data_IF_464692714230
#
_entry.id   IF_464692714230
#
_cell.length_a   1.000
_cell.length_b   1.000
_cell.length_c   1.000
_cell.angle_alpha   90.00
_cell.angle_beta   90.00
_cell.angle_gamma   90.00
#
_symmetry.space_group_name_H-M   'P 1'
#
loop_
_entity.id
_entity.type
_entity.pdbx_description
1 polymer ?
#
# COMPACT_ATOMS: atom_id res chain seq x y z
N UNK A 1 -10.29 -17.17 -6.11
CA UNK A 1 -9.65 -16.74 -5.13
C UNK A 1 -10.79 -15.94 -4.16
N UNK A 2 -11.15 -16.11 -2.92
CA UNK A 2 -12.29 -15.48 -2.05
C UNK A 2 -11.35 -14.62 -1.16
N UNK A 3 -12.61 -13.76 -0.71
CA UNK A 3 -11.68 -12.30 -0.15
C UNK A 3 -10.99 -12.73 1.21
N UNK A 4 -11.84 -13.74 1.62
CA UNK A 4 -10.58 -14.13 2.93
C UNK A 4 -9.49 -14.60 2.48
N UNK A 5 -8.70 -15.32 1.45
CA UNK A 5 -7.53 -15.48 0.76
C UNK A 5 -6.56 -14.54 0.73
N UNK A 6 -7.60 -13.41 0.16
CA UNK A 6 -7.04 -12.30 -0.27
C UNK A 6 -6.47 -10.73 1.25
N UNK A 7 -7.07 -10.93 1.90
CA UNK A 7 -6.93 -10.43 3.42
C UNK A 7 -6.11 -11.32 3.71
N UNK A 8 -6.16 -12.27 3.59
CA UNK A 8 -4.44 -13.00 4.71
C UNK A 8 -3.11 -12.80 3.87
N UNK A 9 -3.45 -12.83 2.51
CA UNK A 9 -2.16 -12.23 1.94
C UNK A 9 -1.56 -10.99 1.94
N UNK A 10 -2.42 -10.23 2.20
CA UNK A 10 -2.04 -8.69 3.13
C UNK A 10 -1.92 -8.76 4.24
N UNK A 11 -2.29 -9.02 4.85
CA UNK A 11 -2.22 -9.11 6.48
C UNK A 11 -0.58 -9.86 6.95
N UNK A 12 -0.77 -11.09 6.03
CA UNK A 12 0.61 -12.00 6.32
C UNK A 12 1.90 -10.85 5.80
N UNK A 13 1.87 -10.66 4.64
CA UNK A 13 2.83 -9.72 3.82
C UNK A 13 3.07 -8.58 5.13
N UNK A 14 1.73 -7.68 5.03
CA UNK A 14 1.97 -6.52 6.21
C UNK A 14 3.08 -6.83 7.35
N UNK A 15 2.35 -7.97 7.68
CA UNK A 15 2.74 -7.63 9.24
C UNK A 15 4.72 -7.68 8.91
N UNK A 16 5.41 -9.10 8.19
CA UNK A 16 6.83 -8.70 8.26
C UNK A 16 6.97 -7.27 7.70
N UNK A 17 6.73 -6.70 6.70
CA UNK A 17 6.99 -5.24 6.19
C UNK A 17 6.96 -4.23 7.15
N UNK A 18 5.34 -4.26 8.31
CA UNK A 18 5.75 -2.98 9.57
C UNK A 18 6.59 -3.45 10.21
N UNK A 19 6.53 -5.09 10.70
CA UNK A 19 8.01 -4.91 11.48
C UNK A 19 9.31 -5.13 10.99
N UNK A 20 9.57 -4.72 10.33
CA UNK A 20 11.31 -4.18 9.33
C UNK A 20 11.04 -3.11 9.23
N UNK A 21 9.99 -1.93 9.07
CA UNK A 21 9.81 -0.29 8.88
C UNK A 21 10.00 0.01 10.73
N UNK A 22 8.89 -0.77 11.36
CA UNK A 22 9.28 -0.53 13.18
C UNK A 22 10.77 -0.79 13.45
N UNK A 23 11.60 -1.98 13.39
CA UNK A 23 13.34 -2.05 13.13
C UNK A 23 14.15 -1.06 13.22
N UNK A 24 13.54 -0.64 11.82
CA UNK A 24 14.20 0.32 11.14
C UNK A 24 13.76 2.08 11.49
N UNK A 25 12.59 2.17 12.88
CA UNK A 25 12.25 3.80 12.90
C UNK A 25 13.39 4.47 13.13
N UNK A 26 14.39 4.08 14.30
CA UNK A 26 15.74 5.32 14.22
C UNK A 26 16.50 5.30 13.36
N UNK A 27 16.52 5.02 12.33
CA UNK A 27 17.33 5.40 10.70
C UNK A 27 16.69 5.85 9.87
N UNK A 28 14.89 6.08 10.07
CA UNK A 28 13.98 6.44 8.85
C UNK A 28 15.18 7.76 7.72
N UNK A 29 15.62 8.60 8.26
CA UNK A 29 16.07 9.76 7.53
C UNK A 29 17.94 8.91 6.82
N UNK A 30 18.27 7.61 7.08
CA UNK A 30 18.85 7.15 6.13
C UNK A 30 18.41 6.77 4.75
N UNK A 31 19.52 6.90 4.09
CA UNK A 31 19.58 5.98 2.70
C UNK A 31 19.23 4.74 2.55
N UNK A 32 18.10 4.26 1.90
CA UNK A 32 18.46 2.69 1.22
C UNK A 32 19.32 2.85 0.34
N UNK A 33 19.59 1.40 0.10
CA UNK A 33 20.62 0.75 -1.03
C UNK A 33 20.26 1.20 -2.16
N UNK A 34 19.27 2.02 -2.77
CA UNK A 34 18.90 2.56 -3.93
C UNK A 34 18.98 3.79 -4.02
N UNK A 35 19.55 4.82 -2.95
CA UNK A 35 19.31 5.65 -3.04
C UNK A 35 18.40 6.76 -2.22
N UNK A 36 16.66 6.10 -2.06
CA UNK A 36 15.79 6.52 -1.46
C UNK A 36 16.19 7.00 0.14
N UNK A 37 15.47 8.08 1.24
CA UNK A 37 15.52 8.07 2.44
C UNK A 37 14.51 7.00 2.74
N UNK A 38 14.38 6.33 3.90
CA UNK A 38 13.85 5.15 4.11
C UNK A 38 12.19 6.22 4.49
N UNK A 39 12.29 7.08 5.14
CA UNK A 39 11.33 7.76 5.11
C UNK A 39 10.47 8.16 3.81
N UNK A 40 10.93 7.92 2.31
CA UNK A 40 10.46 8.64 1.53
C UNK A 40 10.06 7.12 0.95
N UNK A 41 10.51 6.02 0.75
CA UNK A 41 10.18 4.82 0.43
C UNK A 41 9.01 4.02 1.09
N UNK A 42 8.85 4.51 2.59
CA UNK A 42 7.32 3.85 3.30
C UNK A 42 6.48 5.08 3.01
N UNK A 43 6.80 6.70 2.66
CA UNK A 43 5.52 7.56 1.99
C UNK A 43 5.73 7.08 0.81
N UNK A 44 6.37 6.62 -0.20
CA UNK A 44 5.54 5.92 -1.51
C UNK A 44 5.11 4.77 -1.10
N UNK A 45 5.23 3.63 0.05
CA UNK A 45 4.00 2.89 0.32
C UNK A 45 2.83 3.04 0.62
N UNK A 46 3.31 4.32 1.59
CA UNK A 46 1.94 4.30 1.88
C UNK A 46 0.94 5.18 0.64
N UNK A 47 1.17 5.60 -0.70
CA UNK A 47 0.97 5.96 -1.42
C UNK A 47 -0.02 5.45 -2.53
N UNK A 48 0.68 4.22 -2.64
CA UNK A 48 -0.02 3.06 -3.52
C UNK A 48 -0.71 2.31 -2.53
N UNK A 49 -0.70 2.18 -1.73
CA UNK A 49 -1.65 2.17 -0.69
C UNK A 49 -3.14 2.78 -0.58
N UNK A 50 -3.04 4.13 0.01
CA UNK A 50 -4.08 5.01 0.01
C UNK A 50 -5.06 4.99 -1.84
N UNK A 51 -3.91 5.32 -2.93
CA UNK A 51 -4.71 4.91 -4.26
C UNK A 51 -5.49 3.54 -4.29
N UNK A 52 -5.27 2.83 -4.03
CA UNK A 52 -5.63 0.80 -3.78
C UNK A 52 -6.90 1.39 -3.22
N UNK A 53 -6.66 1.91 -2.16
CA UNK A 53 -8.12 1.60 -1.16
C UNK A 53 -8.73 3.14 -2.10
N UNK A 54 -8.36 4.29 -2.27
CA UNK A 54 -9.22 4.99 -3.18
C UNK A 54 -10.44 3.98 -4.17
N UNK A 55 -9.25 3.67 -5.28
CA UNK A 55 -9.56 2.87 -6.47
C UNK A 55 -10.87 1.38 -6.10
N UNK A 56 -10.51 1.13 -4.70
CA UNK A 56 -11.35 0.11 -4.28
C UNK A 56 -12.74 0.35 -3.76
N UNK A 57 -12.83 1.51 -2.97
CA UNK A 57 -14.23 2.15 -2.56
C UNK A 57 -15.07 2.39 -3.86
N UNK A 58 -14.23 3.25 -5.01
CA UNK A 58 -15.13 3.62 -6.54
C UNK A 58 -15.63 2.24 -6.79
N UNK A 59 -14.99 0.92 -7.42
CA UNK A 59 -15.26 -0.07 -7.87
C UNK A 59 -16.41 -0.80 -6.73
N UNK A 60 -15.91 -0.72 -5.79
CA UNK A 60 -17.59 -1.20 -4.58
C UNK A 60 -18.41 -0.30 -4.86
N UNK A 61 -18.74 0.74 -5.08
CA UNK A 61 -19.71 1.11 -5.11
C UNK A 61 -20.50 0.71 -6.94
N UNK A 62 -19.99 0.29 -7.83
CA UNK A 62 -20.51 0.97 -9.28
C UNK A 62 -19.82 -0.87 -9.95
N UNK A 63 -18.92 -1.39 -9.75
CA UNK A 63 -18.27 -2.47 -9.81
C UNK A 63 -17.25 -1.93 -11.55
N UNK A 64 -17.31 -0.26 -12.03
CA UNK A 64 -16.46 -0.50 -12.56
C UNK A 64 -14.88 -0.03 -12.28
N UNK A 65 -14.22 0.10 -13.58
CA UNK A 65 -12.66 0.26 -13.38
C UNK A 65 -12.45 1.67 -14.35
N UNK A 66 -12.76 2.68 -14.05
CA UNK A 66 -12.74 4.12 -14.74
C UNK A 66 -11.87 4.92 -14.42
N UNK A 67 -10.86 4.70 -13.67
CA UNK A 67 -10.10 5.57 -12.78
C UNK A 67 -8.91 6.16 -13.70
N UNK A 68 -8.70 6.86 -14.09
CA UNK A 68 -7.17 7.19 -14.81
C UNK A 68 -5.90 6.89 -13.46
N UNK A 69 -4.76 6.58 -14.49
CA UNK A 69 -3.34 6.45 -13.25
C UNK A 69 -3.08 8.02 -13.20
N UNK A 70 -2.74 8.34 -12.07
CA UNK A 70 -1.41 9.16 -12.20
C UNK A 70 0.11 8.15 -12.61
N UNK A 71 0.42 8.98 -13.30
CA UNK A 71 2.19 8.48 -14.02
C UNK A 71 2.42 7.97 -12.14
N UNK A 72 3.27 6.82 -12.53
CA UNK A 72 3.67 6.16 -11.23
C UNK A 72 5.07 7.16 -10.37
N UNK A 73 6.02 8.03 -11.41
CA UNK A 73 6.60 8.84 -10.64
C UNK A 73 5.77 9.72 -10.20
N UNK A 74 5.08 10.37 -10.70
CA UNK A 74 4.41 11.31 -10.45
C UNK A 74 3.48 11.10 -8.99
N UNK A 75 2.98 9.67 -8.86
CA UNK A 75 2.14 9.71 -7.52
C UNK A 75 3.17 9.35 -6.45
N UNK A 76 4.54 9.04 -6.60
CA UNK A 76 5.72 8.52 -5.91
C UNK A 76 6.33 9.95 -5.29
N UNK A 77 6.39 11.10 -6.58
CA UNK A 77 6.60 12.38 -5.70
C UNK A 77 5.48 12.95 -5.37
N UNK A 78 4.59 12.93 -5.63
CA UNK A 78 3.20 13.84 -4.60
C UNK A 78 3.13 12.93 -3.13
N UNK A 79 3.37 11.31 -3.05
CA UNK A 79 3.15 10.97 -1.71
C UNK A 79 4.36 11.63 -1.05
N UNK A 80 6.09 11.70 -1.80
CA UNK A 80 6.46 11.98 -0.70
C UNK A 80 6.34 13.15 -0.64
N UNK A 81 6.16 14.41 -1.87
CA UNK A 81 6.09 15.74 -0.86
C UNK A 81 4.44 15.88 0.82
N UNK A 82 3.74 14.76 0.17
CA UNK A 82 2.49 14.90 1.39
C UNK A 82 2.56 14.57 2.13
N UNK A 83 3.75 13.82 2.62
CA UNK A 83 4.01 12.95 4.29
C UNK A 83 5.62 13.56 4.80
N UNK A 84 6.45 14.57 3.86
CA UNK A 84 7.44 15.20 4.14
C UNK A 84 7.75 15.76 5.31
N UNK A 85 6.16 16.29 6.14
CA UNK A 85 6.13 16.72 7.27
C UNK A 85 5.67 16.51 8.46
N UNK A 86 5.59 15.20 8.22
CA UNK A 86 5.04 14.15 8.99
C UNK A 86 6.22 14.00 10.24
N UNK A 87 6.15 13.78 11.74
CA UNK A 87 7.47 13.22 12.39
C UNK A 87 7.21 11.53 12.10
N UNK A 88 8.31 11.17 12.04
CA UNK A 88 8.69 9.68 12.44
C UNK A 88 7.14 8.44 12.80
N UNK A 89 6.81 9.05 14.27
CA UNK A 89 5.56 8.55 14.51
C UNK A 89 4.36 9.26 13.42
N UNK A 90 4.10 10.21 13.47
CA UNK A 90 3.02 10.70 12.63
C UNK A 90 2.88 9.67 10.99
N UNK A 91 4.34 9.58 10.49
CA UNK A 91 4.21 8.98 9.36
C UNK A 91 3.76 7.06 9.21
N UNK A 92 4.40 6.44 10.69
CA UNK A 92 3.69 5.28 11.31
C UNK A 92 2.36 5.38 11.34
N UNK A 93 2.05 5.91 12.05
CA UNK A 93 0.52 6.00 12.14
C UNK A 93 -0.53 6.06 11.01
N UNK A 94 0.16 7.37 10.17
CA UNK A 94 -0.66 7.50 8.99
C UNK A 94 -0.07 6.19 7.34
N UNK A 95 0.93 5.63 7.90
CA UNK A 95 1.07 4.37 7.35
C UNK A 95 -0.15 3.53 7.80
N UNK A 96 0.05 2.67 9.32
CA UNK A 96 -0.74 1.82 10.01
C UNK A 96 -2.30 2.48 9.49
N UNK A 97 -3.01 3.59 9.52
CA UNK A 97 -4.04 4.22 9.07
C UNK A 97 -4.52 3.49 7.80
N UNK A 98 -3.67 3.51 6.78
CA UNK A 98 -3.87 3.90 5.25
C UNK A 98 -4.06 2.34 5.09
N UNK A 99 -3.09 0.97 5.60
CA UNK A 99 -3.58 -0.01 5.53
C UNK A 99 -4.76 -0.74 5.88
N UNK A 100 -4.88 -0.10 7.01
CA UNK A 100 -6.72 -0.64 7.71
C UNK A 100 -7.69 -0.15 6.71
N UNK A 101 -7.35 1.34 5.98
CA UNK A 101 -8.46 1.32 4.90
C UNK A 101 -8.55 0.46 3.93
N UNK A 102 -7.39 0.19 3.37
CA UNK A 102 -7.46 -0.35 1.88
C UNK A 102 -8.09 -2.08 2.75
N UNK A 103 -7.52 -2.33 3.72
CA UNK A 103 -8.01 -3.75 3.93
C UNK A 103 -9.72 -3.80 4.65
N UNK A 104 -10.13 -2.55 5.02
CA UNK A 104 -11.65 -2.69 5.38
C UNK A 104 -12.18 -2.50 3.61
N UNK A 105 -11.95 -1.86 2.75
CA UNK A 105 -12.28 -1.99 1.44
C UNK A 105 -12.30 -2.96 0.39
N UNK A 106 -11.17 -4.07 0.91
CA UNK A 106 -11.08 -5.17 0.19
C UNK A 106 -12.20 -6.07 1.12
N UNK A 107 -12.20 -6.10 2.14
CA UNK A 107 -13.07 -6.57 2.87
C UNK A 107 -14.38 -6.34 2.62
N UNK A 108 -14.70 -5.41 2.26
CA UNK A 108 -16.21 -4.96 1.80
C UNK A 108 -16.30 -5.55 0.48
N UNK A 109 -15.62 -5.80 -0.16
CA UNK A 109 -15.90 -6.55 -1.75
C UNK A 109 -16.82 -7.54 -1.82
N UNK A 110 -17.89 -7.51 -2.65
CA UNK A 110 -18.49 -8.83 -2.98
C UNK A 110 -17.68 -10.14 -3.25
N UNK A 111 -17.83 -11.27 -2.91
CA UNK A 111 -17.24 -12.45 -3.56
C UNK A 111 -17.63 -12.63 -5.49
N UNK A 112 -18.66 -12.00 -5.96
CA UNK A 112 -19.35 -11.78 -7.41
C UNK A 112 -18.01 -10.55 -7.75
N UNK A 113 -18.21 -9.53 -7.61
CA UNK A 113 -17.15 -8.41 -8.10
C UNK A 113 -15.84 -8.68 -7.81
N UNK A 114 -14.83 -9.52 -6.95
CA UNK A 114 -14.05 -10.40 -7.27
C UNK A 114 -13.85 -11.30 -8.21
N UNK A 115 -14.92 -11.98 -8.59
CA UNK A 115 -14.60 -12.92 -9.29
C UNK A 115 -15.02 -12.61 -10.54
N UNK A 116 -15.85 -11.48 -10.95
CA UNK A 116 -15.90 -11.11 -12.53
C UNK A 116 -14.58 -10.07 -12.61
N UNK A 117 -14.16 -10.00 -11.69
CA UNK A 117 -12.90 -8.37 -11.82
C UNK A 117 -11.13 -9.18 -11.17
N UNK A 118 -11.22 -10.32 -11.30
CA UNK A 118 -10.13 -11.06 -10.45
C UNK A 118 -9.01 -10.31 -10.97
N UNK A 119 -8.29 -10.63 -12.02
CA UNK A 119 -7.20 -10.03 -13.01
C UNK A 119 -7.19 -8.49 -11.78
N UNK A 120 -8.26 -7.49 -12.13
CA UNK A 120 -7.93 -6.13 -11.75
C UNK A 120 -7.53 -6.04 -10.47
N UNK A 121 -8.58 -6.65 -9.71
CA UNK A 121 -8.96 -6.92 -8.20
C UNK A 121 -7.41 -7.10 -7.90
N UNK A 122 -7.13 -8.48 -8.20
CA UNK A 122 -5.59 -8.98 -7.88
C UNK A 122 -4.34 -7.92 -8.45
N UNK A 123 -3.97 -7.38 -9.58
CA UNK A 123 -3.59 -6.54 -9.78
C UNK A 123 -3.31 -5.29 -9.25
N UNK A 124 -4.42 -4.52 -8.53
CA UNK A 124 -4.41 -3.77 -8.24
C UNK A 124 -3.88 -3.97 -6.22
N UNK A 125 -4.11 -5.09 -5.72
CA UNK A 125 -4.11 -5.25 -4.42
C UNK A 125 -3.02 -5.44 -4.42
N UNK A 126 -2.40 -6.94 -4.98
CA UNK A 126 -1.18 -7.52 -5.12
C UNK A 126 0.30 -6.46 -5.40
N UNK A 127 0.38 -5.91 -6.41
CA UNK A 127 1.26 -5.25 -6.84
C UNK A 127 1.12 -3.81 -6.36
N UNK A 128 0.54 -3.56 -5.56
CA UNK A 128 0.38 -2.27 -3.80
C UNK A 128 0.27 -2.72 -3.03
N UNK A 129 0.59 -3.79 -2.62
CA UNK A 129 0.49 -4.67 -0.95
C UNK A 129 1.54 -5.77 -1.52
N UNK A 130 1.10 -6.87 -0.92
CA UNK A 130 2.14 -8.06 -0.78
C UNK A 130 3.08 -8.02 -1.83
N UNK A 131 2.74 -8.09 -3.00
CA UNK A 131 4.22 -7.93 -3.66
C UNK A 131 5.16 -6.81 -3.80
N UNK A 132 4.44 -5.67 -3.13
CA UNK A 132 5.12 -4.47 -3.18
C UNK A 132 6.34 -4.48 -2.12
N UNK A 133 5.45 -5.06 -0.97
CA UNK A 133 6.28 -5.01 0.60
C UNK A 133 7.37 -6.12 0.07
N UNK A 134 7.43 -7.02 -0.28
CA UNK A 134 8.10 -8.15 -0.86
C UNK A 134 9.21 -7.72 -1.91
N UNK A 135 9.18 -6.55 -2.59
CA UNK A 135 10.23 -6.08 -3.30
C UNK A 135 10.92 -4.85 -2.54
N UNK A 136 10.54 -3.83 -1.85
CA UNK A 136 11.20 -3.65 -0.40
C UNK A 136 11.52 -3.98 0.23
N UNK A 137 11.68 -5.37 0.92
CA UNK A 137 11.87 -6.56 1.59
C UNK A 137 13.32 -6.07 1.99
N UNK A 138 14.24 -6.00 0.91
CA UNK A 138 15.63 -5.96 1.20
C UNK A 138 16.35 -4.72 1.39
N UNK A 139 15.57 -3.51 0.63
CA UNK A 139 15.69 -2.02 0.80
C UNK A 139 15.70 -1.83 2.72
N UNK A 140 15.17 -2.81 3.49
CA UNK A 140 14.60 -2.21 4.56
C UNK A 140 15.22 -3.46 5.74
N UNK A 141 15.95 -4.09 5.33
CA UNK A 141 17.09 -4.96 5.40
C UNK A 141 18.54 -4.60 6.12
#
# INVERSE_FOLDING_TARGET
MHVIDLVRRIDDAWLAFRAAVTAHRGGLEERTSVGWRYRDLVAHVLGWEGETARRLAIFRVDGVQFEPFLGADELNAESVARYSRLSVGGLLDELDRTHELLLGEVRNLSEAQLRHNQSWAESVVAGNTYRHYAEHARELA
#
